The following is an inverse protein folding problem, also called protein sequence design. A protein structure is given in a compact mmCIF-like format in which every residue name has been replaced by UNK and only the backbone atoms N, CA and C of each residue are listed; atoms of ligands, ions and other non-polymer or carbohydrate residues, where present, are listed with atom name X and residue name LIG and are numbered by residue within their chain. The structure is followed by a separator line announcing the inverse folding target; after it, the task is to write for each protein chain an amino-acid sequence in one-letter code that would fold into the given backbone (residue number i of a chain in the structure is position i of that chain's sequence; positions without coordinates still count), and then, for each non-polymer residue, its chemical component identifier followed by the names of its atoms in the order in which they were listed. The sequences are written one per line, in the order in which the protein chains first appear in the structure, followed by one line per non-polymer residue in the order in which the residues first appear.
data_IF_838968227675
#
_entry.id   IF_838968227675
#
_cell.length_a   1.000
_cell.length_b   1.000
_cell.length_c   1.000
_cell.angle_alpha   90.00
_cell.angle_beta   90.00
_cell.angle_gamma   90.00
#
_symmetry.space_group_name_H-M   'P 1'
#
loop_
_entity.id
_entity.type
_entity.pdbx_description
1 polymer ?
#
# COMPACT_ATOMS: atom_id res chain seq x y z
N UNK A 1 16.65 15.89 -22.41
CA UNK A 1 15.54 16.92 -23.05
C UNK A 1 14.47 17.14 -22.27
N UNK A 2 13.66 18.03 -21.46
CA UNK A 2 12.77 17.35 -20.36
C UNK A 2 11.43 17.53 -20.95
N UNK A 3 10.50 18.03 -21.81
CA UNK A 3 9.70 17.71 -22.71
C UNK A 3 9.83 18.30 -24.30
N UNK A 4 9.77 16.99 -24.98
CA UNK A 4 9.55 17.66 -26.66
C UNK A 4 9.22 16.07 -26.99
N UNK A 5 7.94 16.76 -27.50
CA UNK A 5 7.00 15.80 -28.51
C UNK A 5 7.92 16.48 -29.62
N UNK A 6 8.85 15.15 -30.16
CA UNK A 6 8.98 15.06 -31.33
C UNK A 6 8.47 14.89 -33.03
N UNK A 7 8.02 15.10 -33.80
CA UNK A 7 7.49 14.07 -34.78
C UNK A 7 6.06 15.30 -35.23
N UNK A 8 5.30 14.37 -36.71
CA UNK A 8 4.69 15.05 -36.69
C UNK A 8 3.23 14.53 -35.85
N UNK A 9 1.90 15.15 -35.74
CA UNK A 9 0.73 14.58 -35.51
C UNK A 9 0.24 13.99 -36.31
N UNK A 10 -0.29 12.41 -35.87
CA UNK A 10 -0.97 11.72 -36.73
C UNK A 10 -1.89 11.95 -37.76
N UNK A 11 -1.79 11.64 -38.55
CA UNK A 11 -2.97 11.95 -39.30
C UNK A 11 -3.87 10.94 -39.34
N UNK A 12 -4.85 11.94 -39.14
CA UNK A 12 -6.64 10.58 -38.35
C UNK A 12 -7.62 10.39 -39.52
N UNK A 13 -7.71 9.19 -39.76
CA UNK A 13 -8.76 9.46 -40.95
C UNK A 13 -10.01 9.77 -40.87
N UNK A 14 -11.11 10.48 -41.62
CA UNK A 14 -11.98 11.19 -41.28
C UNK A 14 -13.26 10.02 -40.89
N UNK A 15 -12.51 8.64 -41.06
CA UNK A 15 -13.85 7.28 -40.63
C UNK A 15 -13.55 6.95 -39.35
N UNK A 16 -12.50 7.35 -38.38
CA UNK A 16 -11.68 7.11 -37.48
C UNK A 16 -12.09 7.91 -36.29
N UNK A 17 -12.17 6.81 -34.91
CA UNK A 17 -12.15 8.23 -33.99
C UNK A 17 -10.44 8.52 -33.86
N UNK A 18 -10.16 8.53 -34.49
CA UNK A 18 -7.87 9.07 -33.91
C UNK A 18 -7.53 8.14 -32.23
N UNK A 19 -8.26 7.33 -32.21
CA UNK A 19 -7.70 6.60 -30.67
C UNK A 19 -6.46 6.28 -30.99
N UNK A 20 -6.42 5.37 -31.97
CA UNK A 20 -5.02 4.11 -32.20
C UNK A 20 -4.60 5.15 -32.86
N UNK A 21 -4.56 5.65 -33.50
CA UNK A 21 -3.52 7.20 -34.17
C UNK A 21 -2.78 7.59 -32.83
N UNK A 22 -3.66 8.16 -31.76
CA UNK A 22 -2.68 8.77 -30.95
C UNK A 22 -2.29 7.68 -30.07
N UNK A 23 -3.03 6.59 -29.41
CA UNK A 23 -2.19 5.82 -29.22
C UNK A 23 -0.33 5.21 -29.53
N UNK A 24 -0.33 4.72 -30.96
CA UNK A 24 0.54 4.49 -31.36
C UNK A 24 1.62 5.86 -31.45
N UNK A 25 1.16 7.52 -31.69
CA UNK A 25 1.94 8.09 -31.48
C UNK A 25 2.62 8.72 -30.39
N UNK A 26 1.89 8.48 -29.24
CA UNK A 26 2.05 9.30 -27.70
C UNK A 26 3.18 7.92 -27.65
N UNK A 27 2.92 6.21 -27.79
CA UNK A 27 4.04 5.04 -27.75
C UNK A 27 5.14 5.25 -28.27
N UNK A 28 5.26 5.97 -29.77
CA UNK A 28 6.08 5.66 -30.49
C UNK A 28 7.55 5.78 -30.26
N UNK A 29 8.71 5.52 -30.61
CA UNK A 29 9.89 5.50 -30.40
C UNK A 29 10.57 6.87 -30.43
N UNK A 30 9.89 7.90 -31.50
CA UNK A 30 10.63 9.06 -31.65
C UNK A 30 9.52 10.08 -30.26
N UNK A 31 8.82 9.56 -29.25
CA UNK A 31 7.83 9.73 -28.28
C UNK A 31 8.76 9.43 -26.84
N UNK A 32 9.60 9.49 -26.26
CA UNK A 32 10.21 9.20 -25.26
C UNK A 32 10.00 9.64 -24.34
N UNK A 33 8.96 10.34 -24.36
CA UNK A 33 8.17 11.22 -23.25
C UNK A 33 7.05 10.16 -22.28
N UNK A 34 6.72 9.58 -22.89
CA UNK A 34 5.50 8.61 -22.52
C UNK A 34 6.11 7.00 -21.46
N UNK A 35 7.40 6.57 -22.04
CA UNK A 35 8.86 5.29 -21.25
C UNK A 35 8.55 6.06 -20.19
N UNK A 36 9.39 7.48 -20.23
CA UNK A 36 10.13 8.42 -18.98
C UNK A 36 9.36 8.44 -18.18
N UNK A 37 8.07 8.73 -18.49
CA UNK A 37 6.94 9.29 -17.29
C UNK A 37 6.47 7.66 -16.70
N UNK A 38 6.27 6.78 -17.11
CA UNK A 38 5.61 5.65 -16.99
C UNK A 38 7.13 4.73 -15.94
N UNK A 39 8.14 4.80 -16.28
CA UNK A 39 9.05 4.21 -15.73
C UNK A 39 9.64 5.36 -14.45
N UNK A 40 9.38 6.03 -14.70
CA UNK A 40 9.29 7.48 -13.40
C UNK A 40 8.47 6.93 -12.20
N UNK A 41 7.33 6.67 -13.11
CA UNK A 41 6.16 6.02 -11.75
C UNK A 41 6.24 4.73 -11.20
N UNK A 42 6.74 3.38 -12.37
CA UNK A 42 7.16 2.21 -11.39
C UNK A 42 8.05 2.44 -10.60
N UNK A 43 8.84 3.27 -10.84
CA UNK A 43 10.03 3.70 -9.76
C UNK A 43 9.81 3.96 -8.55
N UNK A 44 8.74 4.94 -8.81
CA UNK A 44 8.17 5.84 -7.31
C UNK A 44 7.53 4.51 -6.45
N UNK A 45 7.12 3.65 -7.42
CA UNK A 45 6.26 2.70 -6.40
C UNK A 45 7.22 1.43 -5.77
N UNK A 46 8.24 1.62 -6.36
CA UNK A 46 9.17 0.55 -6.02
C UNK A 46 9.93 1.36 -4.52
N UNK A 47 11.04 2.61 -4.87
CA UNK A 47 11.68 3.12 -3.83
C UNK A 47 11.03 4.14 -3.49
N UNK A 48 10.04 4.32 -3.33
CA UNK A 48 8.89 5.18 -2.18
C UNK A 48 8.81 7.00 -3.09
N UNK A 49 9.96 7.08 -3.75
CA UNK A 49 10.10 8.53 -4.81
C UNK A 49 10.57 8.64 -6.18
N UNK A 50 10.01 9.27 -7.06
CA UNK A 50 10.09 9.32 -8.56
C UNK A 50 11.82 10.01 -8.60
N UNK A 51 12.68 9.73 -9.86
CA UNK A 51 14.08 10.07 -10.11
C UNK A 51 13.19 11.37 -10.60
N UNK A 52 12.33 11.92 -11.07
CA UNK A 52 11.60 13.39 -11.16
C UNK A 52 10.29 13.13 -10.26
N UNK A 53 10.61 13.87 -9.08
CA UNK A 53 9.74 14.07 -7.93
C UNK A 53 8.32 14.71 -8.46
N UNK A 54 8.26 15.68 -9.26
CA UNK A 54 7.07 15.98 -9.66
C UNK A 54 6.44 14.85 -10.80
N UNK A 55 6.16 14.05 -10.51
CA UNK A 55 5.58 12.70 -10.92
C UNK A 55 4.71 12.93 -12.09
N UNK A 56 3.67 14.62 -12.20
CA UNK A 56 2.35 14.54 -13.23
C UNK A 56 3.07 16.05 -14.04
N UNK A 57 4.51 16.32 -13.49
CA UNK A 57 4.98 17.65 -14.59
C UNK A 57 6.73 16.77 -14.76
N UNK A 58 6.16 16.63 -16.00
CA UNK A 58 7.97 16.40 -16.97
C UNK A 58 8.13 17.65 -17.56
N UNK A 59 7.27 19.12 -18.15
CA UNK A 59 7.28 19.74 -18.08
C UNK A 59 8.55 20.96 -18.01
N UNK A 60 9.07 21.67 -18.19
CA UNK A 60 9.85 22.41 -18.33
C UNK A 60 9.52 23.54 -16.76
N UNK A 61 8.39 23.52 -16.08
CA UNK A 61 7.85 23.73 -15.00
C UNK A 61 7.94 22.78 -13.76
N UNK A 62 8.60 21.49 -14.05
CA UNK A 62 9.01 20.17 -13.45
C UNK A 62 10.06 20.33 -12.54
N UNK A 63 10.17 19.31 -11.70
CA UNK A 63 11.74 19.15 -11.51
C UNK A 63 12.45 18.93 -11.95
N UNK A 64 13.88 18.58 -12.17
CA UNK A 64 14.84 18.03 -13.09
C UNK A 64 15.15 16.36 -12.44
N UNK A 65 15.59 15.46 -13.48
CA UNK A 65 15.36 14.28 -12.79
C UNK A 65 17.42 14.11 -11.90
N UNK A 66 16.86 13.54 -10.95
CA UNK A 66 18.31 13.54 -10.03
C UNK A 66 18.97 12.54 -11.02
N UNK A 67 18.73 11.62 -11.60
CA UNK A 67 19.48 10.68 -12.40
C UNK A 67 18.94 10.65 -13.37
N UNK A 68 19.63 11.69 -14.50
CA UNK A 68 18.72 11.97 -16.30
C UNK A 68 19.39 10.32 -16.88
N UNK A 69 20.68 9.79 -16.74
CA UNK A 69 20.94 9.11 -17.70
C UNK A 69 20.47 8.02 -17.67
N UNK A 70 20.19 7.34 -16.09
CA UNK A 70 19.32 6.24 -15.26
C UNK A 70 18.03 6.36 -16.00
N UNK A 71 17.08 7.21 -15.92
CA UNK A 71 15.80 7.35 -16.69
C UNK A 71 16.45 7.07 -17.55
N UNK A 72 16.58 7.83 -18.82
CA UNK A 72 16.71 8.01 -20.49
C UNK A 72 17.11 6.41 -20.58
N UNK A 73 18.25 5.62 -20.28
CA UNK A 73 18.76 4.22 -20.16
C UNK A 73 16.82 2.97 -19.92
N UNK A 74 16.77 3.31 -18.53
CA UNK A 74 15.53 2.56 -18.77
C UNK A 74 14.54 2.88 -19.27
N UNK A 75 14.42 4.06 -19.71
CA UNK A 75 13.50 4.15 -20.63
C UNK A 75 13.05 3.47 -22.02
N UNK A 76 14.85 3.62 -22.65
CA UNK A 76 14.86 3.37 -23.98
C UNK A 76 14.92 1.79 -23.81
N UNK A 77 15.60 1.09 -22.98
CA UNK A 77 15.25 -0.15 -22.36
C UNK A 77 13.79 -1.00 -22.60
N UNK A 78 13.16 0.05 -21.83
CA UNK A 78 11.58 -0.58 -21.82
C UNK A 78 11.02 -0.63 -23.00
N UNK A 79 11.19 0.76 -23.74
CA UNK A 79 10.62 0.28 -25.02
C UNK A 79 11.14 -0.77 -25.92
N UNK A 80 12.52 -0.87 -25.89
CA UNK A 80 13.05 -1.77 -26.64
C UNK A 80 12.83 -3.53 -26.42
N UNK A 81 12.67 -3.43 -25.02
CA UNK A 81 12.07 -4.49 -24.30
C UNK A 81 10.33 -5.20 -24.65
N UNK A 82 9.78 -4.05 -25.71
CA UNK A 82 8.68 -4.24 -26.13
C UNK A 82 7.25 -3.93 -24.92
N UNK A 83 8.15 -2.89 -23.96
CA UNK A 83 7.36 -2.26 -23.22
C UNK A 83 6.95 -3.27 -22.23
N UNK A 84 7.85 -4.48 -21.49
CA UNK A 84 7.27 -5.46 -20.70
C UNK A 84 7.51 -4.92 -18.93
N UNK A 85 6.47 -5.09 -18.84
CA UNK A 85 6.53 -4.44 -17.26
C UNK A 85 7.04 -5.22 -16.23
N UNK A 86 6.51 -6.42 -16.19
CA UNK A 86 7.75 -7.36 -15.00
C UNK A 86 9.07 -7.29 -15.58
N UNK A 87 9.90 -7.05 -16.76
CA UNK A 87 11.06 -7.02 -16.76
C UNK A 87 11.63 -5.49 -16.34
N UNK A 88 11.06 -4.89 -16.29
CA UNK A 88 11.54 -3.23 -15.77
C UNK A 88 11.51 -3.75 -14.27
N UNK A 89 10.18 -4.22 -13.96
CA UNK A 89 10.40 -4.65 -12.32
C UNK A 89 11.54 -5.16 -11.65
N UNK A 90 11.64 -6.13 -12.99
CA UNK A 90 13.02 -7.31 -12.79
C UNK A 90 14.16 -6.22 -12.53
N UNK A 91 14.52 -5.55 -13.21
CA UNK A 91 15.81 -4.76 -13.44
C UNK A 91 15.86 -3.86 -12.17
N UNK A 92 14.82 -3.27 -12.09
CA UNK A 92 14.74 -1.95 -10.67
C UNK A 92 14.81 -3.22 -9.33
N UNK A 93 14.18 -4.11 -8.95
CA UNK A 93 14.35 -4.61 -7.78
C UNK A 93 15.74 -5.56 -7.74
N UNK A 94 16.35 -6.22 -8.97
CA UNK A 94 17.47 -6.44 -8.85
C UNK A 94 19.11 -5.85 -8.95
N UNK A 95 18.73 -4.43 -8.51
CA UNK A 95 19.30 -3.27 -8.68
C UNK A 95 20.54 -3.38 -7.53
N UNK A 96 21.59 -2.46 -7.36
CA UNK A 96 22.38 -2.68 -6.06
C UNK A 96 21.42 -1.57 -5.40
N UNK A 97 20.84 -0.66 -5.36
CA UNK A 97 20.16 0.73 -5.23
C UNK A 97 19.17 0.19 -4.38
N UNK A 98 18.03 -1.34 -4.69
CA UNK A 98 16.98 -1.82 -4.09
C UNK A 98 17.01 -2.41 -2.80
N UNK A 99 18.72 -2.86 -2.95
CA UNK A 99 19.00 -4.03 -2.67
C UNK A 99 20.01 -3.73 -1.13
N UNK A 100 19.93 -2.23 -0.65
CA UNK A 100 20.47 -1.56 0.31
C UNK A 100 19.78 -1.29 1.34
N UNK A 101 20.47 -1.24 2.26
CA UNK A 101 19.73 -1.17 3.92
C UNK A 101 19.01 -0.09 3.84
N UNK A 102 17.90 0.07 4.44
CA UNK A 102 17.04 1.03 5.01
C UNK A 102 17.41 1.53 6.10
N UNK A 103 18.48 1.43 6.91
CA UNK A 103 18.46 2.06 8.68
C UNK A 103 19.50 2.05 8.63
N UNK A 104 20.51 2.71 7.66
CA UNK A 104 21.94 3.14 7.33
C UNK A 104 21.68 4.73 7.74
N UNK A 105 22.81 5.49 7.96
CA UNK A 105 22.83 6.88 7.74
C UNK A 105 22.74 7.43 6.95
N UNK A 106 21.20 8.76 6.50
CA UNK A 106 21.45 9.61 4.71
C UNK A 106 22.75 10.38 5.40
N UNK A 107 23.65 10.55 4.28
CA UNK A 107 24.57 11.81 4.35
C UNK A 107 24.16 13.07 4.71
N UNK A 108 24.94 13.74 5.41
CA UNK A 108 24.48 15.30 5.28
C UNK A 108 23.93 16.06 4.06
N UNK A 109 24.81 15.99 3.14
CA UNK A 109 25.07 16.55 1.99
C UNK A 109 23.47 16.01 0.99
N UNK A 110 22.45 15.15 1.59
CA UNK A 110 21.41 14.50 0.75
C UNK A 110 20.68 14.16 1.84
N UNK A 111 20.08 15.16 2.61
CA UNK A 111 19.05 14.34 3.66
C UNK A 111 17.76 13.90 3.32
N UNK A 112 17.46 14.47 1.75
CA UNK A 112 16.11 13.65 1.27
C UNK A 112 16.53 12.20 0.93
N UNK A 113 17.34 12.00 0.82
CA UNK A 113 17.90 11.13 0.33
C UNK A 113 17.65 10.60 -1.37
N UNK A 114 17.72 11.83 -2.35
CA UNK A 114 17.54 12.22 -3.12
C UNK A 114 18.37 11.06 -4.35
N UNK A 115 19.53 11.20 -3.63
CA UNK A 115 20.78 10.40 -4.75
C UNK A 115 20.54 8.64 -4.30
N UNK A 116 19.57 8.16 -3.47
CA UNK A 116 19.60 7.00 -2.96
C UNK A 116 20.93 6.27 -2.14
N UNK A 117 21.40 6.73 -1.59
CA UNK A 117 22.42 6.23 -0.98
C UNK A 117 22.41 5.36 0.20
N UNK A 118 21.16 5.49 0.85
CA UNK A 118 20.31 3.85 1.01
C UNK A 118 18.80 3.79 1.04
N UNK A 119 18.00 2.15 0.94
CA UNK A 119 16.82 2.27 0.76
C UNK A 119 15.74 2.78 1.21
N UNK A 120 14.72 3.52 1.26
CA UNK A 120 13.97 4.39 1.85
C UNK A 120 12.89 3.58 2.36
N UNK A 121 12.18 3.75 3.72
CA UNK A 121 11.41 2.93 4.62
C UNK A 121 10.19 2.93 3.74
N UNK A 122 9.58 1.93 3.21
CA UNK A 122 8.10 2.26 2.26
C UNK A 122 6.88 2.07 3.52
N UNK A 123 5.84 2.81 3.98
CA UNK A 123 4.83 2.85 4.30
C UNK A 123 3.83 1.81 3.57
N UNK A 124 3.17 1.46 4.59
CA UNK A 124 2.04 0.80 3.67
C UNK A 124 1.06 1.47 3.49
N UNK A 125 0.51 0.97 2.55
CA UNK A 125 -0.86 2.08 1.86
C UNK A 125 -2.07 1.31 2.90
N UNK A 126 -3.38 2.27 2.72
CA UNK A 126 -4.43 2.06 3.69
C UNK A 126 -4.74 0.63 3.52
N UNK A 127 -4.88 0.17 2.12
CA UNK A 127 -5.57 -1.24 1.69
C UNK A 127 -4.32 -2.58 2.16
N UNK A 128 -3.10 -2.19 2.34
CA UNK A 128 -1.94 -3.00 3.08
C UNK A 128 -2.32 -3.17 4.53
N UNK A 129 -2.61 -1.65 5.13
CA UNK A 129 -3.00 -2.22 6.79
C UNK A 129 -4.30 -2.91 7.01
N UNK A 130 -4.97 -2.58 5.79
CA UNK A 130 -6.65 -3.52 6.54
C UNK A 130 -5.88 -5.19 6.22
N UNK A 131 -5.59 -5.32 4.62
CA UNK A 131 -5.23 -6.90 4.15
C UNK A 131 -4.49 -7.48 5.24
N UNK A 132 -3.02 -6.47 6.09
CA UNK A 132 -2.21 -7.81 7.17
C UNK A 132 -3.10 -7.52 8.34
N UNK A 133 -3.87 -6.61 8.67
CA UNK A 133 -5.00 -6.93 10.19
C UNK A 133 -5.63 -8.44 9.85
N UNK A 134 -6.36 -8.45 8.04
CA UNK A 134 -7.14 -9.44 7.79
C UNK A 134 -6.18 -10.80 8.02
N UNK A 135 -5.14 -10.96 7.16
CA UNK A 135 -3.76 -11.63 7.19
C UNK A 135 -3.43 -12.36 8.83
N UNK A 136 -3.66 -11.22 9.78
CA UNK A 136 -2.63 -11.86 10.66
C UNK A 136 -3.34 -12.10 11.80
N UNK A 137 -4.94 -12.00 11.80
CA UNK A 137 -6.37 -12.61 12.90
C UNK A 137 -7.09 -14.21 11.86
N UNK A 138 -6.14 -14.24 10.41
CA UNK A 138 -6.21 -15.08 10.11
C UNK A 138 -7.84 -15.21 9.04
N UNK A 139 -8.51 -13.95 9.16
CA UNK A 139 -9.67 -13.92 8.61
C UNK A 139 -10.19 -13.45 7.45
N UNK A 140 -9.00 -13.39 6.27
CA UNK A 140 -8.68 -13.12 4.86
C UNK A 140 -8.76 -14.13 4.19
N UNK A 141 -10.41 -13.70 3.40
CA UNK A 141 -10.81 -14.27 2.45
C UNK A 141 -9.98 -13.93 1.20
N UNK A 142 -9.13 -15.09 0.62
CA UNK A 142 -8.28 -15.42 -0.79
C UNK A 142 -9.05 -15.59 -1.65
N UNK A 143 -10.06 -15.40 -1.86
CA UNK A 143 -11.32 -15.69 -3.56
C UNK A 143 -10.81 -14.33 -4.52
N UNK A 144 -10.19 -14.98 -5.37
CA UNK A 144 -10.36 -14.25 -6.40
C UNK A 144 -11.17 -13.90 -7.23
N UNK A 145 -11.51 -12.59 -8.03
CA UNK A 145 -12.47 -12.47 -8.87
C UNK A 145 -13.91 -12.43 -8.26
N UNK A 146 -15.20 -12.04 -8.88
CA UNK A 146 -16.50 -12.12 -8.62
C UNK A 146 -16.67 -11.15 -8.01
N UNK A 147 -17.92 -11.01 -8.02
CA UNK A 147 -18.87 -9.82 -7.33
C UNK A 147 -17.89 -9.46 -5.89
N UNK A 148 -17.85 -7.97 -5.66
CA UNK A 148 -17.47 -7.68 -4.25
C UNK A 148 -19.06 -6.87 -3.48
N UNK A 149 -19.87 -6.65 -4.60
CA UNK A 149 -21.37 -6.41 -4.03
C UNK A 149 -22.13 -7.24 -4.18
N UNK A 150 -22.36 -8.04 -3.28
CA UNK A 150 -23.93 -9.20 -3.40
C UNK A 150 -24.97 -8.90 -4.06
N UNK A 151 -25.12 -7.41 -4.05
CA UNK A 151 -26.72 -6.78 -4.18
C UNK A 151 -27.04 -6.78 -5.83
N UNK A 152 -25.09 -6.31 -6.53
CA UNK A 152 -25.15 -5.95 -7.97
C UNK A 152 -25.02 -6.88 -8.82
N UNK A 153 -25.92 -7.79 -9.10
CA UNK A 153 -26.20 -8.37 -10.05
C UNK A 153 -25.85 -7.59 -11.54
N UNK A 154 -26.51 -6.54 -11.50
CA UNK A 154 -26.32 -5.26 -12.84
C UNK A 154 -26.68 -4.34 -11.81
N UNK A 155 -26.03 -3.25 -12.41
CA UNK A 155 -25.91 -1.63 -11.89
C UNK A 155 -26.95 -1.25 -12.87
N UNK A 156 -28.46 -1.52 -12.61
CA UNK A 156 -28.97 -0.07 -13.64
C UNK A 156 -28.99 0.91 -12.63
N UNK A 157 -28.55 2.43 -13.08
CA UNK A 157 -28.27 3.44 -12.40
C UNK A 157 -30.36 3.92 -12.20
N UNK A 158 -31.13 3.60 -12.51
CA UNK A 158 -32.28 3.33 -11.79
C UNK A 158 -33.13 2.52 -10.35
N UNK A 159 -32.38 1.56 -10.44
CA UNK A 159 -32.55 0.71 -9.27
C UNK A 159 -32.45 1.36 -7.86
N UNK A 160 -33.20 2.12 -7.76
CA UNK A 160 -33.57 2.73 -5.98
C UNK A 160 -32.66 2.11 -4.21
N UNK A 161 -32.63 0.90 -4.80
CA UNK A 161 -32.58 -0.66 -3.78
C UNK A 161 -30.78 -0.14 -3.87
N UNK A 162 -30.17 0.02 -5.10
CA UNK A 162 -28.82 0.18 -5.21
C UNK A 162 -28.29 1.56 -4.97
N UNK A 163 -28.98 2.46 -5.08
CA UNK A 163 -28.89 4.09 -5.11
C UNK A 163 -28.78 4.64 -3.94
N UNK A 164 -29.15 3.56 -2.51
CA UNK A 164 -28.86 3.89 -1.52
C UNK A 164 -28.20 2.96 -0.66
N UNK A 165 -27.24 1.91 -1.28
CA UNK A 165 -26.19 1.09 -0.63
C UNK A 165 -25.14 1.65 -0.74
N UNK A 166 -24.74 2.92 -0.57
CA UNK A 166 -23.52 3.16 -0.81
C UNK A 166 -23.33 3.89 0.40
N UNK A 167 -24.46 4.88 1.31
CA UNK A 167 -24.79 5.24 2.26
C UNK A 167 -24.80 4.28 3.76
N UNK A 168 -25.29 2.51 3.49
CA UNK A 168 -25.51 1.89 4.65
C UNK A 168 -24.87 0.63 4.15
N UNK A 169 -23.53 0.82 3.11
CA UNK A 169 -22.68 -0.72 3.37
C UNK A 169 -22.08 -0.40 4.45
N UNK A 170 -22.24 -1.93 4.75
CA UNK A 170 -21.36 -2.16 6.38
C UNK A 170 -19.85 -2.71 6.44
N UNK A 171 -19.09 -2.63 5.29
CA UNK A 171 -18.05 -3.03 4.81
C UNK A 171 -17.35 -4.12 6.04
N UNK A 172 -18.12 -5.21 5.75
CA UNK A 172 -17.90 -6.03 6.71
C UNK A 172 -17.33 -7.47 5.93
N UNK A 173 -16.84 -7.47 4.66
CA UNK A 173 -16.58 -8.32 4.18
C UNK A 173 -14.70 -8.56 4.83
N UNK A 174 -14.41 -10.04 4.55
CA UNK A 174 -13.06 -9.83 4.53
C UNK A 174 -12.43 -10.44 3.65
N UNK A 175 -12.54 -9.71 1.97
CA UNK A 175 -11.81 -9.88 0.88
C UNK A 175 -10.68 -9.14 1.04
N UNK A 176 -9.68 -9.28 0.36
CA UNK A 176 -8.41 -8.25 -0.07
C UNK A 176 -9.05 -7.02 -0.35
N UNK A 177 -8.46 -5.92 0.06
CA UNK A 177 -9.04 -4.95 -0.11
C UNK A 177 -9.18 -3.98 -1.59
N UNK A 178 -8.17 -4.82 -2.70
CA UNK A 178 -8.55 -4.65 -3.97
C UNK A 178 -10.14 -4.88 -4.28
N UNK A 179 -10.57 -5.44 -3.98
CA UNK A 179 -12.58 -6.03 -3.65
C UNK A 179 -13.08 -5.36 -2.99
N UNK A 180 -12.54 -4.54 -1.79
CA UNK A 180 -13.38 -3.35 -1.07
C UNK A 180 -13.68 -2.47 -1.92
N UNK A 181 -15.40 -2.28 -1.44
CA UNK A 181 -16.49 -1.62 -2.37
C UNK A 181 -15.79 -0.25 -2.35
N UNK A 182 -15.69 0.21 -3.65
CA UNK A 182 -15.16 1.78 -4.12
C UNK A 182 -17.03 2.26 -4.26
N UNK A 183 -16.80 3.32 -3.17
CA UNK A 183 -18.16 4.38 -3.76
C UNK A 183 -17.96 5.88 -3.85
N UNK A 184 -18.35 6.63 -4.27
CA UNK A 184 -18.16 8.19 -4.39
C UNK A 184 -18.18 9.00 -3.41
N UNK A 185 -19.09 8.91 -2.55
CA UNK A 185 -19.23 9.40 -1.77
C UNK A 185 -19.13 8.65 0.09
N UNK A 186 -18.64 7.28 0.03
CA UNK A 186 -18.71 6.64 1.50
C UNK A 186 -17.79 5.39 0.81
N UNK A 187 -16.78 6.04 1.69
CA UNK A 187 -15.23 4.69 1.53
C UNK A 187 -15.45 3.81 3.08
N UNK A 188 -14.17 3.10 2.88
CA UNK A 188 -14.38 2.14 4.20
C UNK A 188 -13.70 2.96 5.10
N UNK A 189 -13.99 2.95 6.38
CA UNK A 189 -14.01 3.82 7.81
C UNK A 189 -12.22 4.08 7.63
N UNK A 190 -11.33 3.01 7.63
CA UNK A 190 -9.81 2.69 7.58
C UNK A 190 -9.31 3.69 6.31
N UNK A 191 -10.17 3.44 4.82
CA UNK A 191 -9.29 4.53 3.84
C UNK A 191 -9.73 5.90 4.10
N UNK A 192 -10.72 6.17 4.99
CA UNK A 192 -10.90 7.19 5.34
C UNK A 192 -9.77 7.94 6.02
N UNK A 193 -9.05 7.40 6.92
CA UNK A 193 -8.37 7.92 7.83
C UNK A 193 -7.06 7.96 7.48
N UNK A 194 -6.36 6.78 6.81
CA UNK A 194 -5.17 5.90 6.16
C UNK A 194 -4.68 6.55 4.72
N UNK A 195 -5.09 7.67 4.29
CA UNK A 195 -4.39 8.48 3.29
C UNK A 195 -4.84 7.78 1.72
N UNK A 196 -5.70 6.87 1.66
CA UNK A 196 -6.51 6.33 0.61
C UNK A 196 -6.31 7.37 -0.56
N UNK A 197 -6.31 6.90 -1.66
CA UNK A 197 -6.42 7.66 -2.90
C UNK A 197 -7.68 8.37 -3.00
N UNK A 198 -8.18 9.55 -3.68
CA UNK A 198 -9.23 9.56 -3.96
C UNK A 198 -9.73 9.08 -5.25
N UNK A 199 -11.00 8.44 -5.27
CA UNK A 199 -11.21 7.83 -6.48
C UNK A 199 -11.94 8.62 -7.37
N UNK A 200 -12.38 9.86 -6.86
CA UNK A 200 -12.92 10.60 -7.65
C UNK A 200 -11.97 11.57 -8.53
N UNK A 201 -10.63 11.75 -8.40
CA UNK A 201 -9.77 12.58 -8.90
C UNK A 201 -8.50 11.79 -9.29
N UNK A 202 -7.71 12.21 -10.37
CA UNK A 202 -6.46 11.55 -10.99
C UNK A 202 -5.52 11.80 -9.92
N UNK A 203 -4.29 10.54 -9.11
CA UNK A 203 -3.38 11.45 -8.59
C UNK A 203 -2.04 10.82 -8.74
N UNK A 204 -1.32 11.55 -8.72
CA UNK A 204 0.58 11.19 -8.99
C UNK A 204 1.23 10.34 -8.07
N UNK A 205 0.78 10.85 -6.68
CA UNK A 205 1.56 10.37 -5.52
C UNK A 205 0.37 10.44 -4.56
N UNK A 206 0.17 9.53 -3.65
CA UNK A 206 -0.94 9.68 -2.42
C UNK A 206 0.13 10.09 -0.99
N UNK A 207 -0.50 11.05 -0.25
CA UNK A 207 -0.41 11.78 0.28
C UNK A 207 0.01 11.07 1.74
N UNK A 208 1.05 10.81 2.76
CA UNK A 208 1.47 9.91 3.44
C UNK A 208 1.52 11.06 5.05
N UNK A 209 0.58 10.48 5.98
CA UNK A 209 0.27 11.67 6.96
C UNK A 209 0.92 10.20 8.11
N UNK A 210 1.14 10.83 9.47
CA UNK A 210 1.29 9.94 10.73
C UNK A 210 0.87 11.29 11.16
N UNK A 211 -0.56 10.98 11.74
CA UNK A 211 -1.58 11.74 12.76
C UNK A 211 -1.78 11.12 13.49
N UNK A 212 -2.40 11.68 14.97
CA UNK A 212 -3.16 10.99 15.64
C UNK A 212 -4.14 10.29 15.69
N UNK A 213 -4.98 10.59 15.03
CA UNK A 213 -6.10 9.95 14.67
C UNK A 213 -6.15 8.51 13.56
N UNK A 214 -5.11 8.36 13.04
CA UNK A 214 -4.65 7.34 12.64
C UNK A 214 -4.30 6.11 13.58
N UNK A 215 -3.66 6.64 14.61
CA UNK A 215 -3.14 5.67 16.13
C UNK A 215 -4.69 5.48 16.96
N UNK A 216 -5.19 6.51 16.96
CA UNK A 216 -7.01 6.28 17.83
C UNK A 216 -7.80 5.46 17.09
N UNK A 217 -7.78 5.20 15.83
CA UNK A 217 -8.86 4.35 14.76
C UNK A 217 -8.30 2.88 15.45
N UNK A 218 -6.61 2.57 14.96
CA UNK A 218 -6.28 1.23 15.85
C UNK A 218 -6.65 0.96 17.17
N UNK A 219 -6.68 2.25 17.62
CA UNK A 219 -7.04 1.62 19.10
C UNK A 219 -8.34 1.57 19.44
N UNK A 220 -9.09 1.88 18.90
CA UNK A 220 -10.76 2.21 19.61
C UNK A 220 -11.92 1.61 18.00
N UNK A 221 -11.40 1.37 17.30
CA UNK A 221 -12.45 1.33 15.92
C UNK A 221 -12.69 -0.26 16.68
N UNK A 222 -13.87 -0.70 16.24
CA UNK A 222 -15.23 -1.90 16.76
C UNK A 222 -14.10 -3.06 15.82
N UNK A 223 -14.59 -2.92 14.65
CA UNK A 223 -13.63 -4.07 13.47
C UNK A 223 -11.99 -4.32 14.06
N UNK A 224 -11.10 -3.06 14.34
CA UNK A 224 -10.07 -3.64 14.61
C UNK A 224 -9.81 -4.51 15.76
N UNK A 225 -10.42 -4.14 17.17
CA UNK A 225 -10.98 -5.10 17.93
C UNK A 225 -11.10 -6.24 17.60
N UNK A 226 -12.27 -6.60 17.09
CA UNK A 226 -12.70 -7.77 16.39
C UNK A 226 -11.58 -8.71 15.76
N UNK A 227 -10.51 -8.30 14.47
CA UNK A 227 -9.92 -8.65 13.87
C UNK A 227 -8.92 -9.19 15.10
N UNK A 228 -8.39 -8.02 16.40
CA UNK A 228 -7.43 -8.36 17.07
C UNK A 228 -7.91 -9.32 18.33
N UNK A 229 -9.10 -9.74 18.35
CA UNK A 229 -10.05 -10.91 19.22
C UNK A 229 -9.47 -12.10 18.12
N UNK A 230 -9.91 -12.12 16.70
CA UNK A 230 -9.63 -13.50 16.41
C UNK A 230 -8.08 -13.53 15.98
N UNK A 231 -7.47 -12.55 16.04
CA UNK A 231 -5.43 -13.03 15.78
C UNK A 231 -5.41 -13.29 17.20
N UNK A 232 -6.28 -12.99 17.94
CA UNK A 232 -5.51 -13.84 19.21
C UNK A 232 -6.30 -15.15 19.50
N UNK A 233 -7.23 -15.63 19.30
CA UNK A 233 -7.85 -16.86 19.03
C UNK A 233 -6.58 -17.84 18.19
N UNK A 234 -5.72 -17.31 17.25
CA UNK A 234 -4.39 -18.13 17.02
C UNK A 234 -3.29 -18.17 18.16
N UNK A 235 -3.22 -17.53 18.82
CA UNK A 235 -1.95 -17.53 19.72
C UNK A 235 -2.32 -17.83 21.20
N UNK A 236 -3.29 -17.64 21.54
CA UNK A 236 -3.28 -17.27 23.25
C UNK A 236 -3.36 -18.97 23.77
N UNK A 237 -3.36 -19.57 23.35
CA UNK A 237 -3.70 -21.24 23.83
C UNK A 237 -2.52 -21.99 23.59
N UNK A 238 -1.40 -21.40 23.15
CA UNK A 238 0.09 -21.54 22.65
C UNK A 238 0.47 -22.69 24.11
N UNK A 239 1.59 -23.09 24.18
CA UNK A 239 2.18 -23.75 25.41
C UNK A 239 3.96 -24.12 24.69
N UNK A 240 4.60 -23.39 25.14
CA UNK A 240 4.43 -22.90 26.23
C UNK A 240 4.69 -20.85 25.48
N UNK A 241 3.72 -20.20 26.54
CA UNK A 241 3.10 -18.68 26.61
C UNK A 241 4.23 -18.03 25.46
N UNK A 242 5.33 -18.25 25.90
CA UNK A 242 6.80 -17.47 24.92
C UNK A 242 6.19 -17.76 23.68
N UNK A 243 5.65 -19.15 23.20
CA UNK A 243 5.77 -19.43 21.65
C UNK A 243 4.66 -18.56 21.07
N UNK A 244 3.31 -18.13 21.69
CA UNK A 244 2.34 -17.54 21.46
C UNK A 244 2.80 -16.03 21.28
N UNK A 245 3.86 -15.64 22.24
CA UNK A 245 3.94 -14.09 22.19
C UNK A 245 4.84 -14.15 20.52
N UNK A 246 6.26 -14.97 20.45
CA UNK A 246 7.06 -14.77 19.57
C UNK A 246 6.30 -14.99 18.22
N UNK A 247 4.75 -15.93 18.29
CA UNK A 247 3.32 -15.98 16.76
C UNK A 247 2.91 -14.92 16.67
N UNK A 248 2.86 -14.30 17.76
CA UNK A 248 1.66 -13.12 17.54
C UNK A 248 2.53 -11.35 17.10
N UNK A 249 3.86 -11.47 17.68
CA UNK A 249 5.14 -10.18 16.81
C UNK A 249 4.82 -10.85 15.19
N UNK A 250 5.52 -12.59 14.78
CA UNK A 250 4.94 -13.15 13.54
C UNK A 250 4.03 -12.21 12.86
N UNK A 251 3.31 -12.68 12.83
CA UNK A 251 1.60 -12.52 12.37
C UNK A 251 1.79 -11.05 12.31
N UNK A 252 1.78 -10.41 13.30
CA UNK A 252 1.22 -8.89 13.08
C UNK A 252 2.88 -8.20 12.37
N UNK A 253 3.79 -8.03 12.76
CA UNK A 253 4.76 -7.25 12.37
C UNK A 253 5.99 -8.01 11.27
N UNK A 254 6.01 -9.37 11.21
CA UNK A 254 6.62 -10.38 10.32
C UNK A 254 8.50 -10.10 10.67
N UNK A 255 8.27 -10.17 12.24
CA UNK A 255 9.53 -9.95 13.09
C UNK A 255 9.53 -10.59 14.24
N UNK A 256 10.55 -11.04 14.69
CA UNK A 256 10.64 -11.75 15.62
C UNK A 256 10.72 -11.11 16.97
N UNK A 257 10.39 -10.98 18.22
CA UNK A 257 10.03 -9.49 19.31
C UNK A 257 12.13 -10.35 19.91
N UNK A 258 12.29 -9.13 20.23
CA UNK A 258 13.85 -9.51 21.10
C UNK A 258 13.43 -9.70 22.81
N UNK A 259 14.31 -9.52 23.39
CA UNK A 259 14.28 -10.18 24.82
C UNK A 259 13.43 -9.53 25.51
N UNK A 260 13.76 -8.36 25.39
CA UNK A 260 13.42 -7.08 26.38
C UNK A 260 11.61 -6.47 26.02
N UNK A 261 11.29 -7.03 24.48
CA UNK A 261 9.63 -6.93 24.14
C UNK A 261 9.00 -7.79 24.51
N UNK A 262 9.85 -9.17 24.97
CA UNK A 262 8.90 -10.59 25.23
C UNK A 262 9.01 -10.81 26.98
N UNK A 263 9.91 -9.87 26.96
CA UNK A 263 9.56 -9.53 29.08
C UNK A 263 8.59 -8.87 29.04
N UNK A 264 8.92 -7.90 28.50
CA UNK A 264 7.43 -6.45 29.01
C UNK A 264 5.93 -7.23 28.07
N UNK A 265 6.16 -7.94 27.30
CA UNK A 265 4.32 -8.69 27.14
C UNK A 265 4.12 -9.75 27.81
N UNK A 266 5.37 -10.37 28.18
CA UNK A 266 5.10 -11.39 29.32
C UNK A 266 4.44 -10.71 30.86
N UNK A 267 5.27 -9.84 31.41
CA UNK A 267 4.62 -9.02 32.81
C UNK A 267 3.35 -8.34 32.27
N UNK A 268 3.06 -7.73 31.00
CA UNK A 268 1.83 -7.31 30.81
C UNK A 268 0.70 -8.44 31.00
N UNK A 269 1.13 -9.45 30.38
CA UNK A 269 -0.02 -10.44 30.34
C UNK A 269 -0.57 -11.58 31.70
N UNK A 270 0.92 -11.11 32.35
CA UNK A 270 1.04 -11.35 33.99
C UNK A 270 0.04 -10.68 34.93
N UNK A 271 0.32 -9.35 34.80
CA UNK A 271 -0.22 -8.78 35.49
C UNK A 271 -1.97 -8.12 35.15
N UNK A 272 -2.14 -8.31 33.49
CA UNK A 272 -3.36 -8.48 33.17
C UNK A 272 -4.48 -9.52 33.18
N UNK A 273 -3.55 -10.50 32.97
CA UNK A 273 -4.70 -11.96 33.82
C UNK A 273 -4.93 -12.55 35.13
N UNK A 274 -5.70 -12.41 35.72
CA UNK A 274 -6.25 -13.20 37.24
C UNK A 274 -5.95 -14.76 37.20
N UNK A 275 -5.76 -14.52 38.23
CA UNK A 275 -5.63 -16.25 38.93
C UNK A 275 -6.84 -17.13 38.38
N UNK A 276 -8.05 -16.19 38.46
CA UNK A 276 -9.38 -17.15 38.01
C UNK A 276 -10.08 -16.32 36.96
N UNK A 277 -9.03 -16.12 35.95
CA UNK A 277 -9.68 -15.15 34.72
C UNK A 277 -10.42 -16.71 33.60
N UNK A 278 -11.51 -16.63 33.45
CA UNK A 278 -11.72 -16.95 32.05
C UNK A 278 -11.49 -17.18 31.21
N UNK A 279 -11.28 -17.79 30.20
CA UNK A 279 -10.79 -18.20 28.79
C UNK A 279 -11.08 -17.04 27.74
N UNK A 280 -12.05 -16.40 28.23
CA UNK A 280 -12.66 -15.24 27.08
C UNK A 280 -11.94 -13.65 27.75
N UNK A 281 -11.17 -13.61 29.30
CA UNK A 281 -10.77 -12.39 29.32
C UNK A 281 -9.26 -12.44 29.44
N UNK A 282 -8.98 -13.64 29.64
CA UNK A 282 -7.76 -14.43 28.85
C UNK A 282 -7.34 -13.76 27.41
N UNK A 283 -8.05 -14.22 26.29
CA UNK A 283 -8.34 -13.66 24.99
C UNK A 283 -8.00 -12.37 25.22
N UNK A 284 -8.74 -11.66 25.69
CA UNK A 284 -8.83 -10.55 25.21
C UNK A 284 -8.08 -9.70 26.04
N UNK A 285 -7.19 -9.98 26.99
CA UNK A 285 -5.48 -9.43 27.47
C UNK A 285 -4.83 -9.65 26.11
N UNK A 286 -4.93 -11.05 25.48
CA UNK A 286 -4.06 -11.11 24.51
C UNK A 286 -4.87 -10.05 23.14
N UNK A 287 -5.68 -9.88 22.62
CA UNK A 287 -6.46 -9.29 21.81
C UNK A 287 -5.46 -7.67 22.13
N UNK A 288 -5.70 -7.17 23.50
CA UNK A 288 -5.09 -5.36 23.47
C UNK A 288 -3.70 -6.10 23.34
N UNK A 289 -2.71 -6.92 23.41
CA UNK A 289 -1.38 -6.51 23.43
C UNK A 289 -1.53 -6.80 21.65
N UNK A 290 -1.76 -7.37 20.50
CA UNK A 290 -1.99 -7.59 19.14
C UNK A 290 -2.54 -6.27 18.75
N UNK A 291 -3.30 -5.66 19.37
CA UNK A 291 -4.17 -4.64 18.88
C UNK A 291 -3.02 -3.22 19.24
N UNK A 292 -2.37 -3.25 20.52
CA UNK A 292 -1.09 -2.73 20.54
C UNK A 292 0.26 -2.99 20.04
N UNK A 293 0.69 -3.87 19.12
CA UNK A 293 1.17 -4.18 18.31
C UNK A 293 0.89 -3.93 17.17
N UNK A 294 -0.44 -3.49 16.27
CA UNK A 294 -1.36 -2.87 15.36
C UNK A 294 -1.20 -1.53 15.32
N UNK A 295 -1.01 -1.21 16.33
CA UNK A 295 -1.23 0.64 16.52
C UNK A 295 0.48 1.31 16.88
N UNK A 296 1.66 0.41 16.52
CA UNK A 296 3.01 0.53 16.44
C UNK A 296 3.51 1.28 14.84
N UNK A 297 4.16 2.22 15.13
CA UNK A 297 4.92 2.69 13.78
C UNK A 297 5.52 1.34 12.94
N UNK A 298 6.24 0.45 13.63
CA UNK A 298 6.57 -0.94 12.93
C UNK A 298 5.53 -1.98 11.98
N UNK A 299 3.81 -1.77 12.33
CA UNK A 299 3.12 -2.34 11.72
C UNK A 299 3.12 -1.99 10.62
N UNK A 300 3.39 -0.26 10.29
CA UNK A 300 2.59 0.29 8.96
C UNK A 300 3.89 0.81 8.20
N UNK A 301 5.02 0.24 8.52
CA UNK A 301 6.41 0.55 7.77
C UNK A 301 6.87 -1.03 7.61
N UNK A 302 7.33 -1.05 6.30
CA UNK A 302 8.13 -2.23 5.45
C UNK A 302 9.42 -1.16 5.76
N UNK A 303 10.81 -2.65 6.27
CA UNK A 303 12.11 -2.15 6.50
C UNK A 303 12.82 -2.48 5.78
#
# INVERSE_FOLDING_TARGET
MQAALKGPVPAIPQDQSGRLQLAQWITSREQPLTARVFVNRVWQWIFGAGIVRSSDNFGVTGELPSHPELLDTLAIRFMEDGWNLKRLVKDMVMSRAYRMDSQAATPAADPDNRLLSRMNRKRLDAECIRDAMLAASGTLDDRWGGPNVAVAKAVDSNDTGVQNLEYNYPFSDHRRSVYAAAFRNVRHPLFEVFDFADINQPIARRETGTIAPQALYLMNHPQVIELARSAADQVWKSQPPEHGLRLAWRRSLSLDPDNDELRLAADYLDASISGNATGDEQRDAWARLIQTLWATPEFRFLR
#
